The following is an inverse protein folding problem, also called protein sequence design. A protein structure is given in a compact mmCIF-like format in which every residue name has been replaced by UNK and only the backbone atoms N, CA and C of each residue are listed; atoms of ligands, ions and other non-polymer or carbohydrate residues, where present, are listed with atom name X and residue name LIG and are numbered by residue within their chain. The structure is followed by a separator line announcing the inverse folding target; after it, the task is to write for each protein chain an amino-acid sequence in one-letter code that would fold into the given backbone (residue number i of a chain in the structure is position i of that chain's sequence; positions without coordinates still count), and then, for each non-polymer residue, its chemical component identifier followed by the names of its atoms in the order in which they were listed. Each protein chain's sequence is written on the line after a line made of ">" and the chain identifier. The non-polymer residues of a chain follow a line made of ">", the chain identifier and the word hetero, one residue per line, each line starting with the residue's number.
data_IF_928063420934
#
_entry.id   IF_928063420934
#
_cell.length_a   1.000
_cell.length_b   1.000
_cell.length_c   1.000
_cell.angle_alpha   90.00
_cell.angle_beta   90.00
_cell.angle_gamma   90.00
#
_symmetry.space_group_name_H-M   'P 1'
#
loop_
_entity.id
_entity.type
_entity.pdbx_description
1 polymer ?
#
# COMPACT_ATOMS: atom_id res chain seq x y z
N UNK A 1 -19.10 -31.44 34.44
CA UNK A 1 -17.81 -31.10 34.35
C UNK A 1 -16.67 -31.94 35.27
N UNK A 2 -16.30 -30.37 36.38
CA UNK A 2 -15.35 -31.02 36.76
C UNK A 2 -14.98 -32.12 37.46
N UNK A 3 -16.15 -33.71 37.42
CA UNK A 3 -15.59 -34.76 37.51
C UNK A 3 -14.95 -35.45 36.47
N UNK A 4 -15.67 -35.23 35.41
CA UNK A 4 -15.27 -35.73 34.39
C UNK A 4 -13.85 -35.43 33.80
N UNK A 5 -13.33 -34.29 33.93
CA UNK A 5 -11.87 -34.54 33.43
C UNK A 5 -10.90 -34.72 34.78
N UNK A 6 -11.89 -34.76 36.08
CA UNK A 6 -10.45 -35.67 36.81
C UNK A 6 -10.46 -36.96 37.15
N UNK A 7 -11.68 -37.89 36.65
CA UNK A 7 -11.56 -38.92 35.90
C UNK A 7 -10.95 -39.71 34.77
N UNK A 8 -10.70 -38.54 34.05
CA UNK A 8 -9.79 -38.59 32.57
C UNK A 8 -9.03 -37.92 32.01
N UNK A 9 -7.47 -38.09 33.41
CA UNK A 9 -6.58 -37.19 33.08
C UNK A 9 -6.00 -37.04 31.58
N UNK A 10 -5.92 -37.92 30.84
CA UNK A 10 -5.30 -38.24 29.62
C UNK A 10 -6.25 -37.58 28.32
N UNK A 11 -7.65 -37.36 28.73
CA UNK A 11 -8.71 -36.90 27.61
C UNK A 11 -8.27 -34.75 27.95
N UNK A 12 -8.57 -34.94 29.24
CA UNK A 12 -7.88 -33.26 29.60
C UNK A 12 -6.76 -32.85 29.24
N UNK A 13 -5.24 -33.43 29.07
CA UNK A 13 -4.81 -32.84 29.14
C UNK A 13 -4.31 -32.91 27.23
N UNK A 14 -4.78 -33.89 26.48
CA UNK A 14 -4.69 -34.39 25.46
C UNK A 14 -5.49 -33.23 24.36
N UNK A 15 -6.65 -33.20 24.89
CA UNK A 15 -7.21 -31.96 24.35
C UNK A 15 -7.22 -30.62 24.84
N UNK A 16 -7.09 -30.63 25.91
CA UNK A 16 -7.05 -29.30 27.00
C UNK A 16 -5.72 -28.31 26.22
N UNK A 17 -4.58 -29.60 26.54
CA UNK A 17 -3.23 -28.71 26.12
C UNK A 17 -2.99 -27.77 24.71
N UNK A 18 -3.76 -28.37 23.84
CA UNK A 18 -3.74 -28.14 22.43
C UNK A 18 -4.48 -26.65 22.25
N UNK A 19 -5.81 -26.68 22.88
CA UNK A 19 -6.91 -25.89 23.10
C UNK A 19 -6.72 -24.42 23.72
N UNK A 20 -5.74 -24.92 24.80
CA UNK A 20 -5.33 -23.95 25.51
C UNK A 20 -3.95 -23.01 24.84
N UNK A 21 -3.45 -23.51 23.77
CA UNK A 21 -2.37 -22.89 22.88
C UNK A 21 -2.48 -22.14 21.74
N UNK A 22 -3.90 -22.80 21.53
CA UNK A 22 -5.12 -22.06 20.32
C UNK A 22 -5.32 -20.63 21.34
N UNK A 23 -6.13 -20.67 22.41
CA UNK A 23 -6.47 -19.70 23.02
C UNK A 23 -5.34 -18.42 23.37
N UNK A 24 -3.98 -18.84 23.86
CA UNK A 24 -2.89 -18.07 24.29
C UNK A 24 -2.78 -17.46 23.30
N UNK A 25 -2.84 -18.12 21.93
CA UNK A 25 -1.73 -17.52 20.58
C UNK A 25 -2.94 -16.90 19.95
N UNK A 26 -4.15 -16.85 19.92
CA UNK A 26 -5.58 -16.19 19.49
C UNK A 26 -4.97 -14.53 20.26
N UNK A 27 -4.78 -14.74 21.94
CA UNK A 27 -4.42 -13.74 22.70
C UNK A 27 -3.61 -13.01 22.03
N UNK A 28 -2.13 -13.38 21.88
CA UNK A 28 -0.96 -12.78 21.65
C UNK A 28 -1.51 -12.09 20.17
N UNK A 29 -2.21 -12.78 19.24
CA UNK A 29 -2.19 -12.17 17.93
C UNK A 29 -2.54 -10.80 17.96
N UNK A 30 -3.84 -11.11 18.80
CA UNK A 30 -4.67 -9.54 19.36
C UNK A 30 -4.04 -8.44 19.81
N UNK A 31 -2.66 -8.82 20.61
CA UNK A 31 -2.33 -7.53 21.22
C UNK A 31 -1.49 -6.28 20.35
N UNK A 32 -1.35 -6.76 19.14
CA UNK A 32 -1.27 -5.27 18.25
C UNK A 32 -2.29 -4.43 17.63
N UNK A 33 -3.42 -5.19 17.55
CA UNK A 33 -4.59 -4.57 17.32
C UNK A 33 -5.25 -3.52 18.55
N UNK A 34 -4.85 -4.05 19.79
CA UNK A 34 -5.30 -3.57 20.77
C UNK A 34 -4.05 -2.11 21.47
N UNK A 35 -3.32 -2.99 21.36
CA UNK A 35 -1.89 -1.55 21.81
C UNK A 35 -1.56 -0.34 20.89
N UNK A 36 -1.63 -0.55 19.52
CA UNK A 36 -0.96 0.47 18.46
C UNK A 36 -2.44 0.97 17.97
N UNK A 37 -2.52 2.34 18.07
CA UNK A 37 -3.81 3.19 17.74
C UNK A 37 -3.62 3.04 16.15
N UNK A 38 -4.61 2.97 15.59
CA UNK A 38 -4.93 2.95 14.02
C UNK A 38 -4.41 4.28 13.32
N UNK A 39 -4.44 3.72 12.00
CA UNK A 39 -3.14 5.14 11.49
C UNK A 39 -4.57 6.18 11.00
N UNK A 40 -3.76 7.79 10.86
CA UNK A 40 -5.07 8.91 11.31
C UNK A 40 -4.74 9.34 9.75
N UNK A 41 -3.13 9.42 9.12
CA UNK A 41 -3.37 9.84 7.99
C UNK A 41 -3.60 9.46 6.63
N UNK A 42 -3.88 10.18 5.80
CA UNK A 42 -4.36 9.12 4.35
C UNK A 42 -2.87 8.96 3.90
N UNK A 43 -3.13 8.23 3.18
CA UNK A 43 -1.96 7.39 2.05
C UNK A 43 -2.22 7.86 0.49
N UNK A 44 -0.98 8.73 -0.03
CA UNK A 44 -1.11 8.49 -1.48
C UNK A 44 0.08 7.59 -2.30
N UNK A 45 -0.63 6.86 -3.12
CA UNK A 45 0.05 5.47 -3.95
C UNK A 45 -0.14 5.39 -5.33
N UNK A 46 0.84 5.32 -6.00
CA UNK A 46 0.96 4.89 -7.70
C UNK A 46 0.55 3.78 -8.09
N UNK A 47 -0.44 3.38 -8.30
CA UNK A 47 -0.07 1.62 -9.28
C UNK A 47 -0.23 1.90 -10.64
N UNK A 48 0.37 0.47 -11.00
CA UNK A 48 1.22 0.44 -12.48
C UNK A 48 2.13 1.39 -12.83
N UNK A 49 3.25 1.94 -11.14
CA UNK A 49 4.32 2.94 -11.98
C UNK A 49 5.51 2.35 -12.15
N UNK A 50 5.59 2.14 -13.11
CA UNK A 50 7.18 1.87 -13.63
C UNK A 50 7.96 2.86 -14.04
N UNK A 51 9.41 2.62 -13.22
CA UNK A 51 10.57 3.85 -13.59
C UNK A 51 11.71 3.30 -14.41
N UNK A 52 10.81 2.83 -15.71
CA UNK A 52 11.78 2.52 -16.81
C UNK A 52 12.50 3.78 -17.79
N UNK A 53 13.32 4.03 -18.12
CA UNK A 53 13.51 4.88 -19.26
C UNK A 53 12.72 4.60 -20.75
N UNK A 54 11.57 5.24 -20.47
CA UNK A 54 10.80 5.73 -21.80
C UNK A 54 9.45 5.50 -21.07
N UNK A 55 9.23 5.96 -19.83
CA UNK A 55 7.70 5.98 -18.88
C UNK A 55 7.71 7.43 -19.06
N UNK A 56 6.57 8.16 -19.36
CA UNK A 56 6.25 9.64 -19.87
C UNK A 56 5.74 9.99 -18.42
N UNK A 57 5.78 9.25 -17.40
CA UNK A 57 4.96 10.11 -15.78
C UNK A 57 5.93 9.89 -15.05
N UNK A 58 6.35 10.94 -14.10
CA UNK A 58 7.17 11.11 -13.28
C UNK A 58 6.31 11.98 -11.99
N UNK A 59 5.96 11.07 -10.82
CA UNK A 59 5.31 11.66 -9.87
C UNK A 59 6.46 12.03 -8.60
N UNK A 60 6.13 13.27 -8.13
CA UNK A 60 7.16 13.63 -6.84
C UNK A 60 6.60 14.53 -6.15
N UNK A 61 7.13 14.70 -4.89
CA UNK A 61 6.66 15.31 -3.49
C UNK A 61 7.58 16.83 -3.82
N UNK A 62 7.17 17.79 -3.99
CA UNK A 62 8.22 19.06 -4.22
C UNK A 62 7.65 20.03 -3.55
N UNK A 63 8.46 20.70 -2.42
CA UNK A 63 8.17 21.52 -1.51
C UNK A 63 6.59 21.12 -0.93
N UNK A 64 6.17 19.72 -0.38
CA UNK A 64 4.94 19.52 0.35
C UNK A 64 4.17 19.19 -0.83
N UNK A 65 4.02 19.64 -1.84
CA UNK A 65 3.10 19.39 -3.30
C UNK A 65 3.48 18.44 -4.12
N UNK A 66 2.69 17.33 -4.39
CA UNK A 66 2.52 16.48 -5.24
C UNK A 66 2.80 17.12 -7.05
N UNK A 67 3.56 16.94 -7.67
CA UNK A 67 3.88 17.43 -8.92
C UNK A 67 3.92 16.06 -9.83
N UNK A 68 2.86 16.14 -10.70
CA UNK A 68 3.08 15.13 -12.36
C UNK A 68 3.43 15.55 -13.44
N UNK A 69 4.69 15.16 -13.69
CA UNK A 69 5.36 15.63 -14.76
C UNK A 69 5.28 14.57 -15.99
N UNK A 70 4.47 15.09 -16.95
CA UNK A 70 4.74 14.31 -18.74
C UNK A 70 6.25 14.66 -19.03
N UNK A 71 6.92 13.71 -19.50
CA UNK A 71 8.15 13.49 -20.50
C UNK A 71 8.46 12.59 -21.82
N UNK A 72 6.63 11.94 -22.05
CA UNK A 72 6.69 11.60 -23.20
C UNK A 72 7.02 10.03 -23.29
N UNK A 73 5.94 9.41 -24.05
CA UNK A 73 6.23 7.66 -23.63
C UNK A 73 6.63 7.27 -25.11
N UNK A 74 7.86 6.27 -24.89
CA UNK A 74 8.75 5.51 -26.15
C UNK A 74 8.03 4.32 -26.23
N UNK A 75 6.88 3.52 -24.74
CA UNK A 75 6.60 2.50 -24.73
C UNK A 75 4.79 2.20 -24.64
N UNK A 76 4.67 1.33 -25.04
CA UNK A 76 3.02 1.13 -25.10
C UNK A 76 2.25 0.84 -23.79
N UNK A 77 1.26 1.84 -23.65
CA UNK A 77 0.06 1.37 -22.74
C UNK A 77 0.69 1.11 -21.24
N UNK A 78 1.07 1.94 -20.39
CA UNK A 78 0.88 2.02 -18.87
C UNK A 78 0.41 3.46 -18.31
N UNK A 79 -1.07 3.41 -17.81
CA UNK A 79 -1.52 4.31 -17.00
C UNK A 79 -1.46 4.26 -15.28
N UNK A 80 -0.25 4.78 -15.20
CA UNK A 80 -0.23 5.17 -13.94
C UNK A 80 -1.82 5.25 -13.22
N UNK A 81 -2.39 5.09 -12.31
CA UNK A 81 -2.71 5.16 -11.39
C UNK A 81 -2.63 5.98 -9.98
N UNK A 82 -3.28 6.83 -9.35
CA UNK A 82 -3.29 7.53 -8.72
C UNK A 82 -4.15 7.35 -7.69
N UNK A 83 -4.05 6.80 -6.34
CA UNK A 83 -5.10 6.57 -4.93
C UNK A 83 -4.73 7.40 -3.83
N UNK A 84 -5.98 7.54 -3.77
CA UNK A 84 -5.86 8.03 -2.42
C UNK A 84 -6.18 7.09 -0.78
N UNK A 85 -5.90 6.73 -0.07
CA UNK A 85 -6.72 5.81 0.93
C UNK A 85 -6.43 6.68 2.45
N UNK A 86 -7.48 6.71 2.79
CA UNK A 86 -8.11 7.40 3.74
C UNK A 86 -8.53 6.00 5.19
N UNK A 87 -7.45 5.93 6.06
CA UNK A 87 -7.73 4.76 6.80
C UNK A 87 -8.58 4.96 7.82
N UNK A 88 -8.90 6.04 8.38
CA UNK A 88 -10.04 6.83 8.73
C UNK A 88 -11.58 5.89 8.53
N UNK A 89 -12.03 6.19 7.35
CA UNK A 89 -13.21 5.32 6.75
C UNK A 89 -13.09 4.09 6.41
N UNK A 90 -11.82 3.92 5.88
CA UNK A 90 -11.39 2.72 4.79
C UNK A 90 -11.67 2.90 3.61
N UNK A 91 -11.99 3.82 3.21
CA UNK A 91 -12.29 4.84 2.02
C UNK A 91 -10.99 4.65 1.02
N UNK A 92 -10.95 4.37 -0.09
CA UNK A 92 -9.53 4.60 -1.37
C UNK A 92 -10.58 5.47 -2.39
N UNK A 93 -9.96 6.45 -2.62
CA UNK A 93 -10.73 7.28 -3.71
C UNK A 93 -9.40 7.09 -4.92
N UNK A 94 -9.76 7.15 -6.54
CA UNK A 94 -9.12 7.13 -7.27
C UNK A 94 -8.61 8.49 -7.82
N UNK A 95 -7.76 9.21 -8.07
CA UNK A 95 -6.77 10.55 -8.11
C UNK A 95 -7.13 10.56 -9.89
N UNK A 96 -7.98 11.68 -10.58
CA UNK A 96 -7.82 11.69 -11.94
C UNK A 96 -6.50 12.49 -12.42
N UNK A 97 -5.64 11.97 -12.92
CA UNK A 97 -4.86 12.55 -13.67
C UNK A 97 -5.33 12.75 -15.09
N UNK A 98 -5.73 13.86 -15.60
CA UNK A 98 -5.86 14.91 -16.70
C UNK A 98 -4.74 14.51 -17.67
N UNK A 99 -4.44 14.41 -18.89
CA UNK A 99 -3.52 14.51 -19.79
C UNK A 99 -4.06 16.48 -20.22
N UNK A 100 -3.44 17.28 -20.32
CA UNK A 100 -3.18 18.57 -21.39
C UNK A 100 -3.45 18.35 -22.99
N UNK A 101 -4.71 18.56 -23.48
CA UNK A 101 -5.03 18.86 -24.86
C UNK A 101 -3.70 19.02 -25.76
N UNK A 102 -3.24 17.85 -26.39
CA UNK A 102 -2.22 18.20 -27.89
C UNK A 102 -1.20 16.97 -27.38
N UNK A 103 -1.27 16.85 -25.73
CA UNK A 103 -0.30 15.63 -25.53
C UNK A 103 -0.87 13.93 -26.25
N UNK A 104 -0.23 13.35 -26.72
CA UNK A 104 -0.66 12.14 -27.13
C UNK A 104 -0.91 11.12 -26.04
N UNK A 105 -2.02 10.45 -25.77
CA UNK A 105 -2.27 9.79 -25.12
C UNK A 105 -1.15 8.83 -24.98
N UNK A 106 -0.66 7.64 -24.23
CA UNK A 106 0.85 7.06 -24.27
C UNK A 106 0.61 6.17 -25.32
N UNK A 107 1.04 5.84 -26.60
CA UNK A 107 0.88 4.88 -27.00
C UNK A 107 0.45 4.77 -28.89
N UNK A 108 0.16 6.47 -29.38
CA UNK A 108 0.15 6.75 -30.92
C UNK A 108 1.34 6.95 -31.14
N UNK A 109 2.47 7.56 -31.03
CA UNK A 109 3.64 7.54 -31.43
C UNK A 109 4.29 7.65 -30.65
N UNK A 110 5.46 6.76 -31.08
CA UNK A 110 6.78 7.00 -30.27
C UNK A 110 7.28 8.44 -30.51
N UNK A 111 7.43 9.21 -28.97
CA UNK A 111 7.81 10.43 -28.78
C UNK A 111 9.20 10.47 -29.37
N UNK A 112 9.23 11.31 -30.23
CA UNK A 112 10.95 11.56 -30.27
C UNK A 112 11.79 12.15 -29.36
N UNK A 113 13.10 11.78 -29.34
CA UNK A 113 14.12 12.20 -27.92
C UNK A 113 13.79 13.26 -27.74
N UNK A 114 13.71 14.36 -28.65
CA UNK A 114 13.57 15.52 -28.69
C UNK A 114 12.40 16.54 -27.78
N UNK A 115 11.49 15.74 -28.20
CA UNK A 115 9.62 16.14 -27.92
C UNK A 115 9.39 15.44 -26.21
N UNK A 116 10.57 14.01 -25.93
CA UNK A 116 10.26 13.21 -24.56
C UNK A 116 10.93 14.75 -23.91
N UNK A 117 12.10 14.96 -23.89
CA UNK A 117 12.66 16.56 -22.98
C UNK A 117 12.02 17.78 -22.54
N UNK A 118 10.47 17.53 -23.29
CA UNK A 118 9.38 18.53 -23.13
C UNK A 118 8.92 18.17 -21.91
N UNK A 119 9.33 18.88 -20.28
CA UNK A 119 9.12 18.42 -19.08
C UNK A 119 7.64 19.60 -19.35
N UNK A 120 6.36 18.49 -19.01
CA UNK A 120 4.96 19.28 -19.27
C UNK A 120 4.36 18.94 -17.37
N UNK A 121 4.13 20.05 -16.85
CA UNK A 121 3.65 19.83 -15.59
C UNK A 121 1.98 19.74 -15.82
N UNK A 122 1.69 18.55 -15.28
CA UNK A 122 0.36 18.01 -15.02
C UNK A 122 -0.42 18.69 -13.85
N UNK A 123 -1.47 19.60 -13.95
CA UNK A 123 -2.34 20.02 -12.91
C UNK A 123 -3.39 18.91 -12.52
N UNK A 124 -3.19 18.45 -11.18
CA UNK A 124 -4.29 17.43 -10.70
C UNK A 124 -5.27 18.07 -9.29
N UNK A 125 -6.39 18.79 -10.23
CA UNK A 125 -7.14 19.49 -9.02
C UNK A 125 -7.21 18.70 -7.55
N UNK A 126 -7.87 17.31 -7.72
CA UNK A 126 -8.23 16.65 -6.70
C UNK A 126 -7.03 16.49 -5.19
N UNK A 127 -5.68 17.27 -5.95
CA UNK A 127 -4.45 17.07 -4.98
C UNK A 127 -4.40 18.64 -4.52
N UNK A 128 -5.04 19.74 -5.05
CA UNK A 128 -4.75 21.16 -4.84
C UNK A 128 -5.30 21.38 -3.48
N UNK A 129 -4.20 21.86 -2.78
CA UNK A 129 -4.34 22.41 -1.43
C UNK A 129 -3.43 21.41 -0.51
N UNK A 130 -3.52 20.04 -0.29
CA UNK A 130 -3.06 19.12 0.12
C UNK A 130 -1.44 19.18 0.36
N UNK A 131 -1.20 18.92 1.50
CA UNK A 131 0.44 19.25 1.87
C UNK A 131 0.16 17.76 2.17
N UNK A 132 1.50 17.11 1.44
CA UNK A 132 1.75 15.42 1.45
C UNK A 132 3.44 15.48 1.64
N UNK A 133 3.39 15.17 2.43
CA UNK A 133 5.50 14.57 3.59
C UNK A 133 5.42 13.38 2.87
N UNK A 134 6.85 13.14 1.87
CA UNK A 134 7.06 11.97 1.30
C UNK A 134 8.23 11.30 2.02
N UNK A 135 8.33 11.31 3.61
CA UNK A 135 8.70 10.78 4.70
C UNK A 135 8.44 9.56 4.49
N UNK A 136 9.28 8.27 4.94
CA UNK A 136 8.94 6.51 4.38
C UNK A 136 8.13 6.50 5.87
N UNK A 137 8.04 7.25 6.51
CA UNK A 137 7.12 6.92 7.73
C UNK A 137 6.39 8.06 8.14
N UNK A 138 4.72 7.81 8.31
CA UNK A 138 3.81 8.68 8.70
C UNK A 138 4.48 9.24 9.94
N UNK A 139 3.67 10.98 10.27
CA UNK A 139 3.24 11.10 11.35
C UNK A 139 3.24 10.29 12.94
N UNK A 140 2.41 9.51 12.35
CA UNK A 140 1.90 8.35 13.30
C UNK A 140 2.11 7.55 13.74
N UNK A 141 3.89 7.00 12.92
CA UNK A 141 4.85 6.07 12.99
C UNK A 141 4.13 4.89 11.99
N UNK A 142 3.27 4.90 11.06
CA UNK A 142 3.16 4.03 10.14
C UNK A 142 3.74 4.32 9.05
N UNK A 143 4.33 2.96 8.32
CA UNK A 143 5.41 2.60 7.19
C UNK A 143 4.29 2.06 5.84
N UNK A 144 4.69 2.72 4.71
CA UNK A 144 3.78 2.00 3.66
C UNK A 144 5.36 0.87 3.35
N UNK A 145 4.47 -0.53 2.99
CA UNK A 145 5.51 -1.47 2.76
C UNK A 145 4.71 -2.20 1.63
N UNK A 146 6.11 -2.53 0.15
CA UNK A 146 5.02 -3.43 -0.86
C UNK A 146 5.76 -3.91 -1.63
N UNK A 147 5.71 -5.18 -2.14
CA UNK A 147 6.00 -5.98 -2.43
C UNK A 147 6.87 -7.05 -1.69
N UNK A 148 7.81 -7.93 -1.93
CA UNK A 148 8.74 -8.67 -1.81
C UNK A 148 9.13 -8.60 0.38
N UNK A 149 8.69 -7.19 0.20
CA UNK A 149 9.38 -6.50 1.94
C UNK A 149 7.93 -6.22 2.36
N UNK A 150 6.79 -6.61 1.50
CA UNK A 150 5.27 -6.13 2.54
C UNK A 150 4.64 -7.26 3.41
N UNK A 151 6.21 -8.16 4.16
CA UNK A 151 6.13 -9.01 5.08
C UNK A 151 5.16 -8.46 6.36
N UNK A 152 3.59 -8.75 6.12
CA UNK A 152 3.02 -7.91 7.38
C UNK A 152 4.00 -9.46 9.13
N UNK A 153 4.16 -8.66 9.59
CA UNK A 153 4.97 -9.44 10.86
C UNK A 153 4.13 -10.62 11.88
N UNK A 154 2.77 -10.62 10.96
CA UNK A 154 1.56 -11.25 12.11
C UNK A 154 2.24 -12.65 11.94
N UNK A 155 2.33 -12.68 13.17
CA UNK A 155 2.70 -14.44 13.16
C UNK A 155 1.92 -15.39 13.15
N UNK A 156 0.39 -15.06 13.17
CA UNK A 156 -0.62 -16.01 12.45
C UNK A 156 -0.15 -16.02 11.34
N UNK A 157 -0.10 -14.94 10.04
CA UNK A 157 -0.33 -14.93 9.20
C UNK A 157 1.08 -16.08 8.28
N UNK A 158 2.14 -15.67 9.28
CA UNK A 158 3.43 -16.44 9.06
C UNK A 158 3.39 -17.81 8.76
N UNK A 159 2.48 -18.49 10.41
CA UNK A 159 2.99 -19.92 10.99
C UNK A 159 1.32 -20.69 9.75
N UNK A 160 0.61 -20.20 9.67
CA UNK A 160 -0.37 -20.67 9.02
C UNK A 160 -0.98 -20.75 7.97
N UNK A 161 -0.58 -19.43 6.90
CA UNK A 161 -0.82 -19.48 5.77
C UNK A 161 0.58 -19.40 4.91
N UNK A 162 1.15 -20.77 4.45
CA UNK A 162 1.75 -20.45 3.71
C UNK A 162 1.78 -20.12 2.19
N UNK A 163 1.74 -19.03 1.85
CA UNK A 163 1.37 -18.85 0.58
C UNK A 163 2.15 -18.24 -0.28
N UNK A 164 3.06 -18.53 -1.09
CA UNK A 164 3.85 -18.03 -2.44
C UNK A 164 3.38 -17.02 -3.11
N UNK A 165 3.62 -15.56 -3.00
CA UNK A 165 3.47 -14.50 -3.52
C UNK A 165 2.09 -13.32 -3.41
N UNK A 166 2.40 -13.12 -2.22
CA UNK A 166 1.54 -11.61 -1.54
C UNK A 166 2.39 -10.70 -1.70
N UNK A 167 2.52 -9.95 -3.16
CA UNK A 167 3.06 -8.62 -3.51
C UNK A 167 2.10 -7.74 -2.79
N UNK A 168 1.24 -7.63 -1.71
CA UNK A 168 0.55 -6.52 -1.16
C UNK A 168 1.13 -5.32 -0.79
N UNK A 169 0.32 -4.68 -1.23
CA UNK A 169 0.87 -3.07 -0.26
C UNK A 169 0.07 -2.86 0.91
N UNK A 170 0.65 -2.51 1.82
CA UNK A 170 0.22 -2.72 3.61
C UNK A 170 0.47 -1.48 4.05
N UNK A 171 0.62 -1.06 5.19
CA UNK A 171 0.60 0.00 6.06
C UNK A 171 1.05 -1.08 7.40
N UNK A 172 2.56 -0.89 8.27
CA UNK A 172 2.49 -1.49 9.38
C UNK A 172 2.83 -0.18 10.21
N UNK A 173 2.98 -0.79 11.39
CA UNK A 173 3.25 -0.24 12.68
C UNK A 173 3.23 -1.34 13.95
N UNK A 174 4.31 -1.35 14.02
CA UNK A 174 4.62 -2.21 14.76
C UNK A 174 3.85 -3.69 15.68
N UNK A 175 4.03 -4.27 14.30
CA UNK A 175 3.65 -5.40 14.28
C UNK A 175 1.75 -5.67 13.85
N UNK A 176 1.54 -4.19 13.99
CA UNK A 176 -0.30 -4.21 13.52
C UNK A 176 0.12 -3.60 11.43
N UNK A 177 -0.85 -4.42 10.94
CA UNK A 177 -0.80 -4.31 9.89
C UNK A 177 -2.24 -3.78 8.97
N UNK A 178 -2.21 -2.98 8.04
CA UNK A 178 -3.53 -2.89 7.09
C UNK A 178 -3.46 -2.71 5.64
N UNK A 179 -3.98 -3.49 4.91
CA UNK A 179 -4.22 -3.75 3.58
C UNK A 179 -4.81 -2.67 2.73
N UNK A 180 -3.72 -1.94 1.95
CA UNK A 180 -4.22 -1.04 0.94
C UNK A 180 -4.94 -1.68 -0.66
N UNK A 181 -6.36 -1.18 -0.04
CA UNK A 181 -7.30 -1.50 -1.35
C UNK A 181 -6.65 -1.39 -3.05
N UNK A 182 -6.85 -1.71 -3.68
CA UNK A 182 -6.31 -1.81 -5.25
C UNK A 182 -4.82 -1.47 -5.31
N UNK A 183 -3.90 -1.91 -4.81
CA UNK A 183 -2.82 -1.68 -4.23
C UNK A 183 -1.89 -3.07 -5.35
N UNK A 184 -2.21 -3.84 -6.22
CA UNK A 184 -1.67 -4.44 -7.11
C UNK A 184 -2.71 -5.35 -7.63
N UNK A 185 -2.06 -6.14 -8.70
CA UNK A 185 -2.76 -7.17 -9.18
C UNK A 185 -1.99 -8.80 -9.26
N UNK A 186 -2.67 -10.02 -8.98
CA UNK A 186 -1.60 -10.88 -8.63
C UNK A 186 -0.43 -11.35 -9.84
N UNK A 187 -0.95 -11.20 -10.71
CA UNK A 187 0.13 -11.83 -11.54
C UNK A 187 1.13 -11.03 -12.75
N UNK A 188 1.64 -9.56 -12.17
CA UNK A 188 2.49 -9.11 -12.69
C UNK A 188 3.36 -8.27 -11.37
N UNK A 189 4.17 -8.36 -11.11
CA UNK A 189 5.17 -7.49 -10.38
C UNK A 189 4.81 -6.19 -9.82
N UNK A 190 4.66 -5.72 -8.75
CA UNK A 190 3.95 -4.71 -7.77
C UNK A 190 4.63 -3.92 -8.31
N UNK A 191 4.14 -2.92 -9.09
CA UNK A 191 4.33 -1.29 -9.07
C UNK A 191 3.39 -0.48 -8.62
N UNK A 192 3.41 -1.06 -7.08
CA UNK A 192 2.95 0.39 -6.30
C UNK A 192 3.86 0.89 -5.65
N UNK A 193 3.56 2.58 -6.07
CA UNK A 193 4.59 3.42 -5.58
C UNK A 193 4.13 4.01 -4.62
N UNK A 194 4.89 4.10 -3.59
CA UNK A 194 4.63 5.52 -2.65
C UNK A 194 4.67 6.79 -2.91
N UNK A 195 3.96 8.00 -2.52
CA UNK A 195 3.97 9.24 -3.13
C UNK A 195 4.54 9.89 -1.75
N UNK A 196 3.33 9.61 -0.59
CA UNK A 196 3.79 10.66 0.00
C UNK A 196 2.48 10.27 1.49
N UNK A 197 2.54 10.96 2.79
CA UNK A 197 0.88 10.96 3.77
C UNK A 197 0.54 12.49 3.40
N UNK A 198 -0.68 12.75 3.85
CA UNK A 198 -1.37 13.78 3.43
C UNK A 198 -1.63 14.64 4.98
N UNK A 199 -0.69 15.26 4.79
CA UNK A 199 -0.19 15.83 6.46
C UNK A 199 -1.43 16.85 6.92
N UNK A 200 -1.98 17.82 6.11
CA UNK A 200 -2.88 18.62 5.89
C UNK A 200 -3.88 19.46 4.62
N UNK A 201 -5.09 19.13 4.61
CA UNK A 201 -5.70 19.66 3.67
C UNK A 201 -5.62 20.93 2.90
#
# INVERSE_FOLDING_TARGET
>A
MKSFLRENPTIAFGLGLPLLLVIVFLLVSGIPALLVDPPKFDVLYATEYYNYPGNGMQISVVNGKVQVVYQGNTVGYQKSRVWRYSPVNGGVKEISVLLPAGLAPPGQRPVTPAEAAVVTTIDVPDLAGLTVDSSSIAPDGYEFSAGANGYSGDVFTGLFYSSRYRNEAVLTKQGRSFRLPNAGNVYYSNNTHFIGWVVAP
#
